data_IF_945422445236
#
_entry.id   IF_945422445236
#
_cell.length_a   1.000
_cell.length_b   1.000
_cell.length_c   1.000
_cell.angle_alpha   90.00
_cell.angle_beta   90.00
_cell.angle_gamma   90.00
#
_symmetry.space_group_name_H-M   'P 1'
#
loop_
_entity.id
_entity.type
_entity.pdbx_description
1 polymer ?
#
# COMPACT_ATOMS: atom_id res chain seq x y z
N UNK A 1 -5.92 -3.23 -32.50
CA UNK A 1 -5.77 -4.28 -31.66
C UNK A 1 -5.40 -4.32 -29.97
N UNK A 2 -6.34 -3.91 -29.26
CA UNK A 2 -6.13 -3.21 -27.48
C UNK A 2 -5.99 -4.63 -26.64
N UNK A 3 -4.69 -4.50 -26.35
CA UNK A 3 -4.59 -5.91 -24.70
C UNK A 3 -5.19 -5.69 -24.36
N UNK A 4 -6.19 -6.64 -24.56
CA UNK A 4 -7.16 -7.34 -23.26
C UNK A 4 -6.22 -7.25 -21.89
N UNK A 5 -6.08 -6.34 -21.01
CA UNK A 5 -5.43 -6.43 -19.85
C UNK A 5 -6.57 -7.44 -18.87
N UNK A 6 -5.61 -8.95 -19.11
CA UNK A 6 -6.20 -9.79 -18.16
C UNK A 6 -6.86 -8.71 -16.96
N UNK A 7 -7.96 -9.30 -16.54
CA UNK A 7 -8.03 -8.92 -15.02
C UNK A 7 -7.12 -9.70 -14.03
N UNK A 8 -6.00 -8.78 -13.73
CA UNK A 8 -4.82 -9.01 -12.60
C UNK A 8 -5.93 -9.11 -11.60
N UNK A 9 -6.60 -10.17 -10.63
CA UNK A 9 -6.98 -10.37 -9.60
C UNK A 9 -6.65 -8.92 -8.39
N UNK A 10 -7.91 -8.21 -8.12
CA UNK A 10 -7.96 -7.03 -7.56
C UNK A 10 -6.35 -7.24 -6.32
N UNK A 11 -5.29 -6.42 -6.19
CA UNK A 11 -4.25 -6.79 -5.47
C UNK A 11 -4.54 -6.34 -4.09
N UNK A 12 -5.01 -5.58 -4.11
CA UNK A 12 -5.42 -5.43 -2.59
C UNK A 12 -6.72 -6.52 -1.85
N UNK A 13 -7.65 -7.54 -2.93
CA UNK A 13 -7.95 -8.60 -2.51
C UNK A 13 -7.51 -9.80 -2.36
N UNK A 14 -6.38 -9.84 -3.19
CA UNK A 14 -5.45 -11.13 -3.20
C UNK A 14 -4.98 -11.11 -1.33
N UNK A 15 -4.37 -9.77 -1.36
CA UNK A 15 -3.74 -9.57 -0.12
C UNK A 15 -4.26 -9.71 0.98
N UNK A 16 -5.60 -9.09 1.33
CA UNK A 16 -6.40 -8.83 2.48
C UNK A 16 -6.74 -10.53 2.68
N UNK A 17 -6.46 -11.52 1.58
CA UNK A 17 -6.93 -12.58 1.60
C UNK A 17 -5.65 -13.49 2.34
N UNK A 18 -4.84 -13.50 1.84
CA UNK A 18 -3.36 -14.18 1.91
C UNK A 18 -2.26 -13.33 2.44
N UNK A 19 -2.26 -11.88 2.56
CA UNK A 19 -1.28 -11.24 3.30
C UNK A 19 -1.03 -11.71 4.43
N UNK A 20 0.27 -10.97 4.89
CA UNK A 20 0.53 -10.86 6.66
C UNK A 20 0.52 -9.70 6.47
N UNK A 21 0.69 -8.94 7.84
CA UNK A 21 1.02 -7.48 8.88
C UNK A 21 2.19 -7.20 9.21
N UNK A 22 3.04 -6.23 8.63
CA UNK A 22 3.82 -5.80 9.84
C UNK A 22 3.68 -4.23 10.01
N UNK A 23 4.18 -3.70 10.95
CA UNK A 23 4.47 -1.86 11.46
C UNK A 23 5.62 -1.31 10.36
N UNK A 24 4.89 -0.31 9.85
CA UNK A 24 5.49 0.49 8.69
C UNK A 24 5.19 1.96 9.13
N UNK A 25 6.01 2.96 8.28
CA UNK A 25 5.59 4.32 8.22
C UNK A 25 5.15 5.43 7.38
N UNK A 26 4.49 5.99 7.18
CA UNK A 26 4.63 6.91 5.58
C UNK A 26 5.60 7.46 6.21
N UNK A 27 6.22 7.54 4.78
CA UNK A 27 7.41 8.78 4.85
C UNK A 27 6.41 10.01 3.67
N UNK A 28 5.73 9.60 2.77
CA UNK A 28 5.13 10.99 1.85
C UNK A 28 3.91 10.70 1.38
N UNK A 29 2.97 11.61 1.81
CA UNK A 29 1.86 11.21 0.74
C UNK A 29 1.65 12.60 -0.51
N UNK A 30 1.59 12.15 -1.26
CA UNK A 30 1.22 12.47 -2.70
C UNK A 30 -0.23 12.88 -3.35
N UNK A 31 -0.42 13.27 -4.50
CA UNK A 31 -1.75 13.57 -5.32
C UNK A 31 -1.00 13.03 -6.62
N UNK A 32 -1.72 12.10 -7.52
CA UNK A 32 -1.46 11.72 -8.87
C UNK A 32 -1.89 12.78 -9.73
N UNK A 33 -1.51 12.26 -11.33
CA UNK A 33 -1.81 13.34 -12.20
C UNK A 33 -3.62 13.04 -12.40
N UNK A 34 -3.67 12.09 -12.10
CA UNK A 34 -5.52 11.60 -11.99
C UNK A 34 -6.03 12.13 -10.14
N UNK A 35 -5.44 13.29 -9.84
CA UNK A 35 -5.78 13.75 -8.49
C UNK A 35 -6.61 12.22 -7.59
N UNK A 36 -5.64 11.21 -7.53
CA UNK A 36 -5.57 10.14 -6.57
C UNK A 36 -4.86 10.36 -5.57
N UNK A 37 -4.69 9.97 -4.47
CA UNK A 37 -4.47 10.06 -3.00
C UNK A 37 -3.50 9.33 -3.32
N UNK A 38 -2.17 9.25 -3.17
CA UNK A 38 -1.35 8.37 -3.09
C UNK A 38 0.11 8.01 -1.77
N UNK A 39 -0.38 7.37 -0.82
CA UNK A 39 0.61 7.33 0.37
C UNK A 39 1.47 6.53 -0.02
N UNK A 40 2.97 7.04 0.55
CA UNK A 40 4.38 6.12 0.17
C UNK A 40 5.01 5.77 1.54
N UNK A 41 4.93 4.70 1.95
CA UNK A 41 5.30 3.74 3.05
C UNK A 41 6.50 3.22 3.28
N UNK A 42 7.68 3.22 4.58
CA UNK A 42 8.27 2.18 4.33
C UNK A 42 8.23 1.46 5.67
N UNK A 43 8.69 -0.09 5.43
CA UNK A 43 8.26 -1.06 6.69
C UNK A 43 9.73 -2.38 6.52
N UNK A 44 10.42 -2.58 7.22
CA UNK A 44 11.14 -3.58 7.76
C UNK A 44 11.36 -4.99 8.04
N UNK A 45 11.55 -5.71 6.99
CA UNK A 45 11.42 -7.11 7.52
C UNK A 45 12.70 -8.22 7.13
N UNK A 46 13.27 -8.84 8.38
CA UNK A 46 13.91 -9.36 8.51
C UNK A 46 15.68 -8.48 8.70
N UNK A 47 15.53 -7.35 8.79
CA UNK A 47 16.70 -6.32 8.67
C UNK A 47 16.49 -5.57 7.15
N UNK A 48 16.04 -5.67 6.47
CA UNK A 48 15.66 -5.53 4.57
C UNK A 48 14.92 -4.53 4.75
N UNK A 49 14.82 -3.12 4.57
CA UNK A 49 14.09 -2.20 4.53
C UNK A 49 13.41 -2.31 2.81
N UNK A 50 11.83 -1.93 2.92
CA UNK A 50 11.21 -2.18 2.18
C UNK A 50 10.27 -0.58 2.04
N UNK A 51 10.39 -0.30 0.91
CA UNK A 51 9.77 1.18 0.17
C UNK A 51 8.34 0.77 -0.82
N UNK A 52 7.44 1.25 -0.61
CA UNK A 52 6.45 0.90 -1.58
C UNK A 52 5.34 2.44 -1.55
N UNK A 53 4.37 2.40 -2.60
CA UNK A 53 3.46 3.28 -2.63
C UNK A 53 2.33 2.33 -2.80
N UNK A 54 0.90 3.61 -2.08
CA UNK A 54 0.00 2.50 -2.12
C UNK A 54 -1.56 3.79 -2.32
N UNK A 55 -2.40 3.34 -3.10
CA UNK A 55 -3.74 4.40 -3.15
C UNK A 55 -4.68 4.23 -1.64
N UNK A 56 -5.00 5.18 -0.90
CA UNK A 56 -5.94 5.32 0.37
C UNK A 56 -7.10 5.00 -0.73
N UNK A 57 -7.88 4.08 0.01
CA UNK A 57 -9.42 3.47 -0.20
C UNK A 57 -10.47 4.99 0.22
N UNK A 58 -11.48 4.97 -0.20
CA UNK A 58 -12.63 6.11 0.36
C UNK A 58 -12.58 5.58 1.91
N UNK A 59 -12.77 4.65 2.46
CA UNK A 59 -12.50 4.57 4.15
C UNK A 59 -11.57 5.10 4.60
N UNK A 60 -10.09 5.21 4.15
CA UNK A 60 -8.88 5.52 4.93
C UNK A 60 -8.88 7.14 4.59
N UNK A 61 -9.22 7.53 3.26
CA UNK A 61 -9.32 8.96 3.21
C UNK A 61 -10.05 9.80 3.83
N UNK A 62 -11.26 8.91 4.61
CA UNK A 62 -12.35 9.76 6.05
C UNK A 62 -11.21 9.44 7.10
N UNK A 63 -9.95 9.15 7.39
CA UNK A 63 -9.14 8.99 8.25
C UNK A 63 -8.20 9.49 7.89
N UNK A 64 -7.58 10.76 7.26
CA UNK A 64 -6.38 11.38 6.33
C UNK A 64 -5.05 11.76 7.29
N UNK A 65 -5.34 11.59 8.54
CA UNK A 65 -4.73 12.32 9.72
C UNK A 65 -3.91 11.25 9.98
N UNK A 66 -4.17 9.88 9.83
CA UNK A 66 -3.50 8.59 9.84
C UNK A 66 -2.58 8.44 9.18
N UNK A 67 -2.85 8.79 7.90
CA UNK A 67 -1.73 8.97 6.83
C UNK A 67 -1.02 9.93 6.08
N UNK A 68 -0.84 10.23 7.03
CA UNK A 68 0.68 11.58 6.96
C UNK A 68 1.84 10.78 7.49
N UNK A 69 3.13 12.28 6.70
CA UNK A 69 4.48 11.57 7.02
C UNK A 69 4.58 11.32 8.31
N UNK A 70 5.29 9.77 8.94
CA UNK A 70 5.62 10.11 10.43
C UNK A 70 4.62 9.31 11.10
N UNK A 71 3.40 9.09 10.69
CA UNK A 71 2.39 8.06 11.39
C UNK A 71 2.65 6.64 11.03
N UNK A 72 2.50 6.25 12.33
CA UNK A 72 3.10 4.25 12.12
C UNK A 72 1.62 3.84 11.50
N UNK A 73 1.87 3.07 10.66
CA UNK A 73 0.66 2.38 10.07
C UNK A 73 1.00 0.44 9.87
N UNK A 74 -0.44 -0.01 9.99
CA UNK A 74 -0.12 -1.49 9.59
C UNK A 74 0.10 -1.63 7.72
N UNK A 75 1.11 -2.44 7.58
CA UNK A 75 1.56 -2.67 6.10
C UNK A 75 1.15 -4.25 5.87
N UNK A 76 0.19 -4.41 4.70
CA UNK A 76 -0.01 -5.52 4.31
C UNK A 76 0.63 -6.66 3.37
N UNK A 77 1.62 -7.09 3.65
CA UNK A 77 2.25 -7.39 2.16
C UNK A 77 2.24 -8.99 1.87
N UNK A 78 2.23 -9.30 0.25
CA UNK A 78 2.60 -11.08 -0.09
C UNK A 78 3.68 -11.66 1.03
N UNK A 79 3.60 -12.52 1.65
CA UNK A 79 5.36 -13.37 2.34
C UNK A 79 5.80 -13.78 1.20
N UNK A 80 5.36 -14.54 0.16
CA UNK A 80 6.07 -14.82 -1.34
C UNK A 80 6.36 -13.86 -2.18
N UNK A 81 6.13 -12.90 -2.11
CA UNK A 81 6.59 -11.15 -3.01
C UNK A 81 6.49 -10.33 -1.84
N UNK A 82 7.61 -9.74 -1.24
CA UNK A 82 7.15 -9.12 -0.55
C UNK A 82 7.07 -7.28 -0.51
N UNK A 83 7.83 -7.13 -1.81
CA UNK A 83 7.11 -5.94 -2.34
C UNK A 83 5.98 -5.61 -2.37
N UNK A 84 5.26 -6.89 -2.88
CA UNK A 84 3.83 -6.60 -3.14
C UNK A 84 2.72 -5.78 -1.66
N UNK A 85 2.98 -4.77 -1.19
CA UNK A 85 2.21 -4.40 0.10
C UNK A 85 1.43 -3.42 -0.50
N UNK A 86 0.32 -3.56 0.23
CA UNK A 86 -0.62 -1.97 0.99
C UNK A 86 -0.84 -1.34 2.10
N UNK A 87 -1.43 -0.34 2.07
CA UNK A 87 -1.27 0.12 3.17
C UNK A 87 -2.75 -0.90 4.40
N UNK A 88 -2.94 -0.49 5.57
CA UNK A 88 -4.09 -0.82 6.71
C UNK A 88 -5.08 -0.45 7.09
#
# INVERSE_FOLDING_TARGET
MGRKKAVEPDRRAVLLTNGRITDGVIIDTKIDADGRELVVFAYTLNGVDFESADELTPAQKLDGGRYVPGAKVGIRFDPKNQYDSIVE
#
